data_IF_219770333686
#
_entry.id   IF_219770333686
#
_cell.length_a   1.000
_cell.length_b   1.000
_cell.length_c   1.000
_cell.angle_alpha   90.00
_cell.angle_beta   90.00
_cell.angle_gamma   90.00
#
_symmetry.space_group_name_H-M   'P 1'
#
loop_
_entity.id
_entity.type
_entity.pdbx_description
1 polymer ?
#
# COMPACT_ATOMS: atom_id res chain seq x y z
N UNK A 1 -10.45 -12.80 20.91
CA UNK A 1 -10.07 -12.57 19.48
C UNK A 1 -10.83 -10.67 19.70
N UNK A 2 -9.52 -9.94 19.36
CA UNK A 2 -9.58 -8.59 19.10
C UNK A 2 -10.92 -8.26 17.50
N UNK A 3 -12.21 -7.69 18.26
CA UNK A 3 -13.21 -7.99 16.62
C UNK A 3 -13.05 -6.66 16.17
N UNK A 4 -12.96 -6.92 14.86
CA UNK A 4 -13.02 -5.50 13.77
C UNK A 4 -14.02 -5.21 13.60
N UNK A 5 -14.02 -3.68 13.62
CA UNK A 5 -15.37 -2.85 13.53
C UNK A 5 -15.17 -2.47 11.87
N UNK A 6 -16.43 -2.51 11.34
CA UNK A 6 -16.14 -2.20 10.23
C UNK A 6 -17.15 -0.99 9.70
N UNK A 7 -16.85 0.36 8.99
CA UNK A 7 -17.49 1.57 8.47
C UNK A 7 -17.51 1.70 7.24
N UNK A 8 -18.91 2.69 6.84
CA UNK A 8 -18.44 3.26 5.12
C UNK A 8 -18.65 4.54 5.36
N UNK A 9 -17.88 5.14 4.75
CA UNK A 9 -17.44 6.69 5.12
C UNK A 9 -17.45 7.36 3.99
N UNK A 10 -18.10 8.32 3.74
CA UNK A 10 -18.26 9.15 3.05
C UNK A 10 -17.66 10.26 2.88
N UNK A 11 -16.34 10.48 2.47
CA UNK A 11 -15.13 11.48 2.02
C UNK A 11 -15.54 12.79 1.07
N UNK A 12 -14.72 13.86 1.23
CA UNK A 12 -14.66 15.14 0.32
C UNK A 12 -14.27 14.57 -0.77
N UNK A 13 -12.81 13.91 -0.89
CA UNK A 13 -12.26 13.57 -1.65
C UNK A 13 -12.70 12.88 -3.02
N UNK A 14 -13.99 11.96 -2.65
CA UNK A 14 -14.90 10.80 -3.48
C UNK A 14 -16.06 11.41 -3.64
N UNK A 15 -16.19 11.39 -5.41
CA UNK A 15 -17.83 11.87 -5.51
C UNK A 15 -19.01 11.49 -4.86
N UNK A 16 -20.11 12.42 -5.02
CA UNK A 16 -21.25 12.54 -4.17
C UNK A 16 -21.74 11.02 -4.33
N UNK A 17 -21.67 10.71 -3.03
CA UNK A 17 -22.67 9.34 -2.73
C UNK A 17 -21.76 8.05 -2.50
N UNK A 18 -20.52 8.40 -3.15
CA UNK A 18 -19.44 7.45 -2.89
C UNK A 18 -18.53 7.46 -1.42
N UNK A 19 -18.65 5.60 -1.14
CA UNK A 19 -17.43 5.77 0.31
C UNK A 19 -16.53 5.16 -0.23
N UNK A 20 -15.25 5.40 1.38
CA UNK A 20 -14.19 3.96 1.72
C UNK A 20 -15.16 3.17 2.34
N UNK A 21 -14.78 1.42 2.35
CA UNK A 21 -14.94 0.79 3.25
C UNK A 21 -13.67 0.51 4.30
N UNK A 22 -13.78 1.12 5.74
CA UNK A 22 -12.48 0.73 6.69
C UNK A 22 -13.33 0.06 7.15
N UNK A 23 -12.05 -1.05 7.76
CA UNK A 23 -11.74 -1.89 8.92
C UNK A 23 -11.16 -1.11 9.87
N UNK A 24 -11.60 -1.05 11.54
CA UNK A 24 -10.66 -0.76 12.61
C UNK A 24 -10.85 -1.37 13.83
N UNK A 25 -9.67 -1.08 14.74
CA UNK A 25 -9.40 -1.91 15.98
C UNK A 25 -8.51 -0.93 17.06
N UNK A 26 -8.18 -1.12 18.19
CA UNK A 26 -7.71 -0.66 19.22
C UNK A 26 -8.90 0.50 19.50
N UNK A 27 -8.03 1.42 20.39
CA UNK A 27 -9.00 2.73 21.42
C UNK A 27 -9.18 3.60 20.02
N UNK A 28 -10.52 4.02 19.85
CA UNK A 28 -10.31 5.31 19.48
C UNK A 28 -9.36 6.80 20.09
N UNK A 29 -9.28 6.87 21.49
CA UNK A 29 -8.55 7.66 21.55
C UNK A 29 -7.24 7.44 21.79
N UNK A 30 -6.21 6.68 20.76
CA UNK A 30 -5.12 6.24 20.67
C UNK A 30 -4.65 7.25 19.79
N UNK A 31 -3.31 7.30 19.08
CA UNK A 31 -2.58 7.92 18.19
C UNK A 31 -3.31 7.14 16.84
N UNK A 32 -3.70 7.37 15.76
CA UNK A 32 -4.30 6.77 14.81
C UNK A 32 -3.07 6.47 13.88
N UNK A 33 -3.31 5.36 13.74
CA UNK A 33 -2.34 4.08 12.55
C UNK A 33 -3.29 3.90 11.48
N UNK A 34 -2.84 4.56 10.09
CA UNK A 34 -3.41 4.66 8.75
C UNK A 34 -2.71 3.35 7.80
N UNK A 35 -2.97 2.15 7.58
CA UNK A 35 -2.98 0.81 6.99
C UNK A 35 -2.96 0.74 5.76
N UNK A 36 -2.17 1.49 4.22
CA UNK A 36 -1.92 0.72 3.08
C UNK A 36 -1.93 -0.18 2.48
N UNK A 37 -2.85 -0.97 2.37
CA UNK A 37 -2.75 -2.62 1.17
C UNK A 37 -2.65 -2.30 -0.22
N UNK A 38 -1.79 -3.17 -0.93
CA UNK A 38 -1.83 -2.80 -2.83
C UNK A 38 -2.74 -3.71 -3.60
N UNK A 39 -2.20 -3.69 -4.69
CA UNK A 39 -2.77 -4.87 -5.81
C UNK A 39 -2.31 -5.81 -5.59
N UNK A 40 -3.45 -7.55 -5.96
CA UNK A 40 -4.86 -7.16 -5.40
C UNK A 40 -5.13 -7.45 -4.30
N UNK A 41 -4.91 -6.79 -3.61
CA UNK A 41 -5.13 -6.94 -1.87
C UNK A 41 -6.63 -6.03 -1.75
N UNK A 42 -6.60 -5.77 -0.38
CA UNK A 42 -7.81 -5.21 0.45
C UNK A 42 -7.50 -5.11 2.04
N UNK A 43 -8.55 -3.91 2.31
CA UNK A 43 -8.05 -4.37 4.50
C UNK A 43 -7.34 -5.48 4.69
N UNK A 44 -7.57 -6.51 4.48
CA UNK A 44 -7.28 -7.47 4.95
C UNK A 44 -5.80 -8.28 5.29
N UNK A 45 -5.13 -7.46 4.04
CA UNK A 45 -3.71 -7.91 3.69
C UNK A 45 -3.13 -7.29 5.10
N UNK A 46 -3.54 -6.67 6.04
CA UNK A 46 -3.16 -6.37 7.13
C UNK A 46 -4.05 -6.83 8.71
N UNK A 47 -4.63 -8.23 8.22
CA UNK A 47 -5.49 -8.45 9.32
C UNK A 47 -4.81 -9.43 9.96
N UNK A 48 -3.53 -9.52 9.76
CA UNK A 48 -2.88 -10.58 11.17
C UNK A 48 -2.10 -9.86 11.88
N UNK A 49 -1.63 -8.03 10.94
CA UNK A 49 -0.67 -7.31 11.88
C UNK A 49 -1.54 -6.22 12.95
N UNK A 50 -3.15 -5.70 12.42
CA UNK A 50 -3.53 -4.84 12.67
C UNK A 50 -4.00 -5.19 14.64
N UNK A 51 -4.25 -6.47 15.06
CA UNK A 51 -4.44 -6.96 16.05
C UNK A 51 -3.21 -6.63 17.51
N UNK A 52 -2.26 -6.81 16.63
CA UNK A 52 -0.86 -6.69 17.59
C UNK A 52 -0.14 -5.15 17.79
N UNK A 53 -1.18 -4.50 16.58
CA UNK A 53 -0.16 -2.72 16.92
C UNK A 53 -2.00 -1.85 17.93
N UNK A 54 -3.24 -2.92 18.22
CA UNK A 54 -4.26 -2.09 18.76
C UNK A 54 -3.99 -1.80 20.18
N UNK A 55 -3.14 -2.33 20.81
CA UNK A 55 -2.96 -1.81 22.05
C UNK A 55 -1.87 -0.02 21.85
N UNK A 56 -1.72 -0.27 20.95
CA UNK A 56 -0.70 0.87 20.95
C UNK A 56 -1.88 2.02 20.32
N UNK A 57 -2.23 1.71 19.22
CA UNK A 57 -2.74 2.63 18.27
C UNK A 57 -4.15 2.73 17.98
N UNK A 58 -4.85 3.63 17.78
CA UNK A 58 -6.29 3.37 16.79
C UNK A 58 -5.45 3.09 15.38
N UNK A 59 -6.07 1.41 14.84
CA UNK A 59 -5.82 0.95 13.66
C UNK A 59 -6.81 1.11 12.62
N UNK A 60 -6.71 1.88 11.77
CA UNK A 60 -7.32 1.53 10.52
C UNK A 60 -7.00 1.30 9.09
N UNK A 61 -7.37 0.27 8.39
CA UNK A 61 -7.23 -0.35 7.25
C UNK A 61 -8.50 0.07 6.46
N UNK A 62 -8.62 0.54 5.74
CA UNK A 62 -8.89 1.31 4.47
C UNK A 62 -8.92 0.59 3.35
N UNK A 63 -10.32 -0.44 2.33
CA UNK A 63 -10.09 -0.49 1.18
C UNK A 63 -10.03 0.46 0.14
N UNK A 64 -8.84 1.26 -0.49
CA UNK A 64 -8.41 2.11 -1.18
C UNK A 64 -9.79 1.93 -2.33
N UNK A 65 -9.72 3.38 -2.68
CA UNK A 65 -10.76 3.29 -4.06
C UNK A 65 -10.29 2.30 -5.11
N UNK A 66 -11.44 1.86 -5.51
CA UNK A 66 -11.14 0.84 -6.57
C UNK A 66 -11.19 -1.02 -5.90
N UNK A 67 -10.92 -0.84 -5.00
CA UNK A 67 -10.65 -2.44 -3.95
C UNK A 67 -12.20 -2.22 -3.49
N UNK A 68 -12.58 -4.16 -2.95
CA UNK A 68 -13.42 -4.33 -2.25
C UNK A 68 -14.56 -4.08 -2.47
N UNK A 69 -15.13 -3.29 -0.76
CA UNK A 69 -16.52 -2.71 -0.60
C UNK A 69 -16.40 -0.99 -1.04
N UNK A 70 -15.34 -0.28 -1.15
CA UNK A 70 -15.03 0.91 -1.36
C UNK A 70 -15.53 1.41 -2.98
N UNK A 71 -15.75 2.44 -2.94
CA UNK A 71 -16.00 3.61 -3.97
C UNK A 71 -15.39 3.12 -4.90
N UNK A 72 -15.38 2.98 -6.29
CA UNK A 72 -15.08 2.62 -7.70
C UNK A 72 -15.34 3.79 -8.61
N UNK A 73 -14.70 4.64 -8.56
CA UNK A 73 -15.07 6.15 -9.68
C UNK A 73 -14.18 5.33 -11.22
N UNK A 74 -14.81 5.81 -11.85
CA UNK A 74 -15.49 5.41 -13.30
C UNK A 74 -13.82 6.17 -13.95
N UNK A 75 -13.44 7.50 -13.78
CA UNK A 75 -12.27 7.34 -15.00
C UNK A 75 -11.06 7.29 -14.12
N UNK A 76 -10.09 6.79 -14.95
CA UNK A 76 -9.00 6.33 -14.60
C UNK A 76 -8.25 7.67 -13.97
N UNK A 77 -8.10 8.41 -14.16
CA UNK A 77 -7.42 9.99 -13.61
C UNK A 77 -7.91 9.98 -11.58
N UNK A 78 -9.25 9.49 -11.32
CA UNK A 78 -9.43 9.28 -10.18
C UNK A 78 -8.34 8.41 -9.44
N UNK A 79 -7.74 8.01 -10.11
CA UNK A 79 -6.79 6.83 -9.55
C UNK A 79 -5.25 7.34 -9.15
N UNK A 80 -5.13 8.95 -9.93
CA UNK A 80 -3.53 8.85 -9.42
C UNK A 80 -3.32 9.12 -8.23
N UNK A 81 -2.10 8.94 -7.68
CA UNK A 81 -1.42 8.76 -6.76
C UNK A 81 -1.62 9.94 -5.64
N UNK A 82 -2.13 11.29 -6.63
CA UNK A 82 -2.49 12.19 -5.61
C UNK A 82 -3.90 12.04 -5.24
N UNK A 83 -5.16 11.87 -5.75
CA UNK A 83 -6.13 11.79 -5.44
C UNK A 83 -6.61 10.73 -4.32
N UNK A 84 -5.84 9.44 -4.54
CA UNK A 84 -5.91 8.51 -3.53
C UNK A 84 -5.04 8.97 -2.32
N UNK A 85 -4.17 9.65 -2.08
CA UNK A 85 -3.88 10.65 -1.13
C UNK A 85 -4.97 10.98 -0.42
N UNK A 86 -5.49 12.14 -1.33
CA UNK A 86 -6.30 12.59 -0.53
C UNK A 86 -7.43 11.74 0.03
N UNK A 87 -7.68 10.73 -0.14
CA UNK A 87 -8.90 9.88 0.68
C UNK A 87 -7.97 9.64 2.17
N UNK A 88 -6.42 9.45 2.12
CA UNK A 88 -6.17 9.36 3.01
C UNK A 88 -5.89 10.64 4.01
N UNK A 89 -5.55 11.59 2.84
CA UNK A 89 -6.27 12.88 4.52
C UNK A 89 -7.56 13.02 4.80
N UNK A 90 -8.51 12.72 4.09
CA UNK A 90 -9.95 13.03 4.37
C UNK A 90 -9.85 11.81 5.55
N UNK A 91 -9.83 10.83 5.23
CA UNK A 91 -9.52 9.60 6.41
C UNK A 91 -9.40 10.54 8.06
N UNK A 92 -7.37 11.08 7.95
CA UNK A 92 -7.27 11.60 8.74
C UNK A 92 -8.30 12.60 9.51
N UNK A 93 -8.77 13.32 8.54
CA UNK A 93 -9.71 14.16 9.00
C UNK A 93 -11.06 13.39 9.84
N UNK A 94 -11.71 12.59 9.60
CA UNK A 94 -12.60 11.60 10.18
C UNK A 94 -12.44 11.36 10.71
N UNK A 95 -11.22 11.04 11.41
CA UNK A 95 -11.22 10.51 12.39
C UNK A 95 -10.60 11.29 13.91
N UNK A 96 -10.66 12.90 13.37
CA UNK A 96 -10.67 13.78 14.67
C UNK A 96 -8.94 14.00 14.50
N UNK A 97 -8.13 13.47 13.72
CA UNK A 97 -6.60 13.61 13.91
C UNK A 97 -5.96 14.88 13.13
N UNK A 98 -5.31 15.69 13.57
CA UNK A 98 -4.28 16.66 12.83
C UNK A 98 -3.07 15.80 12.08
N UNK A 99 -2.53 14.90 12.13
CA UNK A 99 -1.38 13.86 11.83
C UNK A 99 -1.76 12.38 12.19
N UNK A 100 -1.43 11.71 11.42
CA UNK A 100 -1.39 10.24 11.95
C UNK A 100 0.61 9.33 11.65
N UNK A 101 0.50 8.08 12.26
CA UNK A 101 1.26 7.25 11.46
C UNK A 101 1.02 6.47 10.05
N UNK A 102 1.30 5.99 9.33
CA UNK A 102 1.14 5.69 8.23
C UNK A 102 2.15 4.58 8.06
N UNK A 103 1.49 3.02 7.95
CA UNK A 103 2.11 1.65 6.89
C UNK A 103 1.70 1.38 5.78
N UNK A 104 2.29 0.93 4.76
CA UNK A 104 1.90 1.10 3.63
C UNK A 104 2.84 0.00 2.67
N UNK A 105 1.57 -0.79 1.80
CA UNK A 105 2.22 -2.22 1.07
C UNK A 105 2.27 -1.76 -0.60
N UNK A 106 3.37 -1.83 -1.32
CA UNK A 106 2.77 -2.00 -2.76
C UNK A 106 2.35 -0.43 -3.41
N UNK A 107 1.15 -0.62 -3.91
CA UNK A 107 0.40 0.76 -4.19
C UNK A 107 -0.25 1.42 -2.99
N UNK A 108 -0.57 0.63 -2.39
CA UNK A 108 -0.54 1.95 -0.60
C UNK A 108 0.52 2.51 -0.60
N UNK A 109 1.78 1.42 -0.33
CA UNK A 109 3.27 2.34 -0.04
C UNK A 109 3.53 3.75 -1.26
N UNK A 110 3.18 3.55 -3.10
CA UNK A 110 3.47 4.21 -3.78
C UNK A 110 2.53 5.90 -3.28
N UNK A 111 1.11 5.32 -2.64
CA UNK A 111 0.13 6.56 -2.41
C UNK A 111 0.75 7.11 -1.16
N UNK A 112 1.46 6.25 -0.37
CA UNK A 112 1.85 7.09 1.06
C UNK A 112 3.13 7.59 1.04
N UNK A 113 4.37 6.93 -0.03
CA UNK A 113 5.25 8.00 -0.60
C UNK A 113 5.26 9.43 -0.78
N UNK A 114 3.30 9.24 -2.26
CA UNK A 114 2.64 10.76 -2.22
C UNK A 114 2.64 11.78 -0.93
N UNK A 115 2.12 11.18 -0.57
CA UNK A 115 1.51 11.89 1.00
C UNK A 115 2.41 12.35 1.22
N UNK A 116 3.80 11.68 2.09
CA UNK A 116 5.10 11.82 2.19
C UNK A 116 5.83 13.32 2.02
N UNK A 117 5.67 13.17 0.58
CA UNK A 117 6.25 13.99 -0.53
C UNK A 117 5.73 15.46 -0.21
N UNK A 118 4.04 15.49 -0.31
CA UNK A 118 3.53 16.35 -0.69
C UNK A 118 2.94 17.10 0.27
N UNK A 119 2.44 15.97 1.36
CA UNK A 119 1.85 16.86 2.91
C UNK A 119 2.22 16.11 3.80
N UNK A 120 3.93 16.29 3.92
CA UNK A 120 4.94 15.58 5.09
C UNK A 120 4.18 16.10 6.73
N UNK A 121 3.48 17.21 6.92
CA UNK A 121 3.00 17.98 7.89
C UNK A 121 2.05 16.74 9.08
N UNK A 122 1.26 15.90 7.66
CA UNK A 122 0.47 14.95 8.15
C UNK A 122 0.51 13.91 8.71
N UNK A 123 1.90 13.65 8.56
CA UNK A 123 2.64 12.17 8.75
C UNK A 123 3.70 12.28 10.18
N UNK A 124 3.10 11.84 11.22
CA UNK A 124 4.01 11.35 12.13
C UNK A 124 5.29 11.20 12.20
N UNK A 125 5.19 9.97 11.37
CA UNK A 125 6.15 8.79 10.70
C UNK A 125 5.55 8.01 9.62
N UNK A 126 6.55 7.19 9.03
CA UNK A 126 6.22 6.74 7.43
C UNK A 126 6.55 5.22 7.48
N UNK A 127 6.13 4.38 7.59
CA UNK A 127 6.64 2.80 7.24
C UNK A 127 6.06 2.10 6.13
N UNK A 128 7.45 1.92 4.99
CA UNK A 128 6.93 1.36 3.88
C UNK A 128 7.06 -0.25 4.07
N UNK A 129 6.45 -1.00 3.50
CA UNK A 129 6.61 -2.60 3.05
C UNK A 129 7.37 -2.98 1.38
N UNK A 130 7.60 -3.10 1.19
CA UNK A 130 7.96 -3.37 -0.29
C UNK A 130 6.97 -2.44 -1.40
N UNK A 131 7.31 -1.25 -1.19
CA UNK A 131 7.22 -0.61 -2.28
C UNK A 131 8.06 0.92 -2.47
N UNK A 132 8.60 1.05 -3.66
CA UNK A 132 9.58 1.71 -4.48
C UNK A 132 9.58 3.50 -3.73
N UNK A 133 10.20 3.81 -3.69
CA UNK A 133 9.87 5.10 -3.93
C UNK A 133 10.16 6.11 -5.18
N UNK A 134 9.08 7.00 -5.21
CA UNK A 134 8.82 7.20 -7.02
C UNK A 134 9.84 7.50 -7.78
N UNK A 135 11.07 7.95 -7.60
CA UNK A 135 11.83 8.86 -7.97
C UNK A 135 12.68 7.76 -8.39
N UNK A 136 12.91 7.21 -7.56
CA UNK A 136 14.12 5.66 -7.84
C UNK A 136 13.01 4.60 -8.68
N UNK A 137 12.02 4.56 -8.16
CA UNK A 137 11.32 3.40 -9.48
C UNK A 137 10.92 4.03 -10.64
N UNK A 138 10.94 5.44 -10.67
CA UNK A 138 10.73 5.81 -12.23
C UNK A 138 11.93 6.02 -12.82
N UNK A 139 13.01 6.19 -12.66
CA UNK A 139 14.63 5.74 -12.94
C UNK A 139 14.67 4.43 -13.13
N UNK A 140 14.36 3.26 -12.80
CA UNK A 140 14.69 2.00 -12.54
C UNK A 140 14.11 1.73 -14.16
N UNK A 141 12.61 2.08 -13.88
CA UNK A 141 12.01 1.58 -15.21
C UNK A 141 12.46 2.42 -16.24
N UNK A 142 12.88 3.45 -16.63
CA UNK A 142 13.44 3.89 -17.40
C UNK A 142 14.73 3.36 -18.34
N UNK A 143 15.63 2.93 -17.08
CA UNK A 143 16.89 3.38 -17.54
C UNK A 143 17.37 1.31 -16.45
N UNK A 144 16.74 1.04 -16.19
CA UNK A 144 17.43 -0.55 -15.67
C UNK A 144 16.67 -1.81 -16.15
N UNK A 145 17.38 -2.55 -16.81
CA UNK A 145 16.53 -3.44 -17.65
C UNK A 145 16.50 -4.85 -16.60
N UNK A 146 16.65 -5.57 -15.47
CA UNK A 146 16.19 -5.99 -14.51
C UNK A 146 15.08 -5.39 -14.16
N UNK A 147 15.21 -4.90 -13.70
CA UNK A 147 13.67 -3.93 -13.16
C UNK A 147 12.69 -3.64 -14.56
N UNK A 148 13.01 -3.32 -15.37
CA UNK A 148 12.12 -3.14 -16.31
C UNK A 148 11.21 -4.58 -17.06
N UNK A 149 12.01 -5.59 -16.93
CA UNK A 149 11.87 -7.15 -16.84
C UNK A 149 10.61 -7.71 -15.92
N UNK A 150 10.96 -7.58 -14.47
CA UNK A 150 10.59 -7.69 -13.10
C UNK A 150 9.01 -7.13 -13.24
N UNK A 151 9.29 -5.70 -14.08
CA UNK A 151 8.02 -5.13 -13.75
C UNK A 151 7.41 -5.06 -15.52
N UNK A 152 7.06 -5.97 -16.25
CA UNK A 152 6.92 -5.47 -17.59
C UNK A 152 4.98 -6.66 -17.20
N UNK A 153 4.63 -7.04 -16.42
CA UNK A 153 3.12 -7.46 -15.80
C UNK A 153 2.45 -5.66 -16.03
N UNK A 154 3.07 -4.64 -16.20
CA UNK A 154 2.06 -3.52 -15.62
C UNK A 154 1.94 -3.35 -16.94
N UNK A 155 2.65 -3.25 -18.07
CA UNK A 155 2.33 -3.17 -19.26
C UNK A 155 1.03 -3.66 -20.09
N UNK A 156 0.53 -4.69 -19.28
CA UNK A 156 -0.25 -6.10 -19.53
C UNK A 156 -1.41 -5.52 -19.10
N UNK A 157 -1.54 -4.86 -17.62
CA UNK A 157 -2.23 -4.47 -16.70
C UNK A 157 -3.15 -3.07 -17.20
N UNK A 158 -2.08 -3.04 -17.84
CA UNK A 158 -2.46 -1.27 -18.23
C UNK A 158 -3.90 -1.54 -19.35
N UNK A 159 -3.62 -2.82 -20.51
CA UNK A 159 -4.52 -2.78 -21.96
C UNK A 159 -5.79 -2.87 -21.21
N UNK A 160 -6.87 -2.55 -21.89
CA UNK A 160 -7.91 -2.52 -21.80
C UNK A 160 -8.72 -4.53 -21.82
N UNK A 161 -9.63 -4.51 -21.18
CA UNK A 161 -10.05 -6.15 -21.12
C UNK A 161 -8.78 -7.10 -20.07
N UNK A 162 -7.77 -6.60 -19.24
CA UNK A 162 -7.22 -7.03 -18.66
C UNK A 162 -7.96 -7.86 -17.13
N UNK A 163 -8.98 -6.90 -16.82
CA UNK A 163 -9.66 -6.95 -15.57
C UNK A 163 -10.27 -7.99 -15.76
N UNK A 164 -11.36 -8.91 -16.84
CA UNK A 164 -11.66 -9.53 -17.54
C UNK A 164 -11.02 -10.81 -17.55
N UNK A 165 -10.03 -10.36 -18.16
CA UNK A 165 -9.12 -11.89 -18.15
C UNK A 165 -8.20 -12.24 -16.43
N UNK A 166 -8.49 -10.99 -15.67
CA UNK A 166 -7.81 -11.33 -14.36
C UNK A 166 -9.45 -12.45 -13.67
N UNK A 167 -10.66 -11.91 -14.00
CA UNK A 167 -11.51 -12.63 -13.21
C UNK A 167 -12.16 -14.25 -13.84
N UNK A 168 -11.49 -14.26 -15.61
CA UNK A 168 -11.84 -15.38 -15.81
C UNK A 168 -11.79 -16.74 -15.11
N UNK A 169 -12.39 -17.71 -15.69
CA UNK A 169 -12.06 -19.28 -14.82
C UNK A 169 -11.78 -19.26 -13.09
N UNK A 170 -12.48 -18.38 -12.38
CA UNK A 170 -12.78 -18.28 -10.98
C UNK A 170 -11.81 -17.56 -10.80
N UNK A 171 -11.11 -16.70 -10.91
CA UNK A 171 -10.26 -15.69 -10.87
C UNK A 171 -8.77 -16.36 -10.97
N UNK A 172 -8.40 -17.49 -11.69
CA UNK A 172 -7.24 -18.66 -11.61
C UNK A 172 -6.07 -17.51 -12.06
N UNK A 173 -6.27 -16.70 -13.32
CA UNK A 173 -4.91 -15.86 -13.93
C UNK A 173 -4.84 -14.90 -12.55
N UNK A 174 -5.67 -14.43 -11.55
CA UNK A 174 -5.93 -13.23 -10.30
C UNK A 174 -4.71 -14.02 -9.06
N UNK A 175 -5.32 -15.32 -8.55
CA UNK A 175 -4.24 -16.69 -7.88
C UNK A 175 -3.03 -16.75 -8.10
N UNK A 176 -2.91 -17.11 -9.54
CA UNK A 176 -2.00 -17.26 -10.38
C UNK A 176 -0.33 -16.12 -10.00
N UNK A 177 -0.93 -14.89 -10.84
CA UNK A 177 -0.44 -13.37 -10.37
C UNK A 177 0.14 -13.55 -9.05
N UNK A 178 -0.83 -13.29 -8.15
CA UNK A 178 -0.52 -13.23 -6.97
C UNK A 178 0.33 -14.39 -6.50
N UNK A 179 0.52 -15.23 -6.31
CA UNK A 179 1.04 -16.33 -5.79
C UNK A 179 2.17 -16.59 -6.73
N UNK A 180 2.51 -16.31 -7.88
CA UNK A 180 3.93 -16.05 -8.65
C UNK A 180 4.38 -15.04 -8.35
N UNK A 181 4.15 -13.63 -7.90
CA UNK A 181 5.38 -12.63 -7.31
C UNK A 181 5.65 -13.31 -5.95
N UNK A 182 5.46 -14.30 -4.92
CA UNK A 182 5.53 -14.85 -3.86
C UNK A 182 7.06 -15.98 -4.04
N UNK A 183 7.58 -16.06 -5.59
CA UNK A 183 8.07 -16.71 -6.04
C UNK A 183 8.23 -18.55 -6.74
N UNK A 184 8.41 -19.14 -6.83
CA UNK A 184 8.06 -20.53 -7.92
C UNK A 184 7.89 -21.90 -6.70
N UNK A 185 6.71 -21.18 -5.81
CA UNK A 185 6.49 -22.11 -5.16
C UNK A 185 6.01 -23.82 -5.71
N UNK A 186 6.50 -24.87 -5.60
CA UNK A 186 5.68 -25.73 -6.03
C UNK A 186 4.09 -26.14 -5.40
N UNK A 187 3.99 -25.75 -4.09
CA UNK A 187 2.64 -25.54 -3.99
C UNK A 187 2.47 -23.80 -3.34
N UNK A 188 1.09 -23.47 -2.73
CA UNK A 188 0.31 -22.60 -2.47
C UNK A 188 1.29 -22.39 -0.90
N UNK A 189 1.50 -21.30 -0.25
CA UNK A 189 2.25 -20.59 0.89
C UNK A 189 1.00 -21.34 1.88
N UNK A 190 1.74 -21.43 3.10
CA UNK A 190 0.75 -21.92 4.17
C UNK A 190 -0.13 -20.88 4.61
N UNK A 191 0.06 -19.21 4.35
CA UNK A 191 -0.83 -18.36 4.99
C UNK A 191 -1.75 -18.68 3.40
N UNK A 192 -1.88 -19.16 2.63
CA UNK A 192 -2.55 -18.72 1.31
C UNK A 192 -3.93 -20.00 2.08
N UNK A 193 -4.33 -20.18 2.73
CA UNK A 193 -5.43 -21.29 3.55
C UNK A 193 -6.97 -21.46 2.65
N UNK A 194 -7.80 -21.98 2.28
CA UNK A 194 -8.96 -21.85 1.49
C UNK A 194 -10.08 -21.04 2.21
N UNK A 195 -10.09 -20.33 3.43
CA UNK A 195 -10.34 -19.86 3.96
C UNK A 195 -10.32 -18.03 3.79
N UNK A 196 -8.63 -17.67 3.50
CA UNK A 196 -7.92 -16.95 2.96
C UNK A 196 -8.47 -16.32 1.16
N UNK A 197 -8.16 -17.46 0.36
CA UNK A 197 -8.40 -17.39 -0.74
C UNK A 197 -9.84 -17.48 -1.04
N UNK A 198 -11.22 -17.72 -0.51
CA UNK A 198 -12.26 -17.30 -0.63
C UNK A 198 -12.72 -16.05 -0.07
N UNK A 199 -12.06 -15.62 0.66
CA UNK A 199 -12.30 -13.80 0.96
C UNK A 199 -11.85 -13.22 -0.13
N UNK A 200 -10.54 -13.45 -0.30
CA UNK A 200 -10.21 -12.60 -1.55
C UNK A 200 -10.78 -12.63 -2.93
N UNK A 201 -11.32 -13.56 -3.19
CA UNK A 201 -11.62 -14.31 -4.54
C UNK A 201 -13.56 -13.09 -4.46
N UNK A 202 -13.69 -13.45 -3.18
CA UNK A 202 -15.04 -12.38 -2.67
C UNK A 202 -14.92 -10.91 -3.07
N UNK A 203 -13.64 -10.52 -2.56
CA UNK A 203 -12.89 -9.05 -3.05
C UNK A 203 -12.59 -9.13 -4.76
N UNK A 204 -12.15 -9.62 -5.08
CA UNK A 204 -11.67 -9.90 -6.02
C UNK A 204 -13.35 -9.11 -7.44
N UNK A 205 -14.18 -10.01 -7.02
CA UNK A 205 -15.39 -10.33 -7.83
C UNK A 205 -16.61 -9.19 -7.02
N UNK A 206 -15.93 -8.20 -6.61
CA UNK A 206 -16.78 -7.01 -6.04
C UNK A 206 -17.15 -6.23 -7.53
N UNK A 207 -18.10 -5.86 -7.89
CA UNK A 207 -18.50 -5.01 -9.04
C UNK A 207 -17.68 -4.40 -9.58
N UNK A 208 -17.37 -4.20 -10.25
CA UNK A 208 -15.71 -2.99 -10.67
C UNK A 208 -14.51 -3.11 -9.77
N UNK A 209 -14.52 -4.28 -9.46
CA UNK A 209 -12.92 -4.26 -8.18
C UNK A 209 -11.45 -4.01 -8.99
N UNK A 210 -11.75 -5.31 -9.72
CA UNK A 210 -10.88 -5.32 -10.79
C UNK A 210 -10.43 -4.04 -11.57
N UNK A 211 -11.67 -3.68 -12.27
CA UNK A 211 -11.58 -2.93 -13.59
C UNK A 211 -10.68 -1.63 -12.23
N UNK A 212 -11.01 -1.19 -11.25
CA UNK A 212 -10.33 0.02 -10.12
C UNK A 212 -9.11 -0.50 -9.90
N UNK A 213 -8.64 -1.62 -9.60
CA UNK A 213 -7.61 -1.96 -9.13
C UNK A 213 -6.47 -2.02 -10.28
N UNK A 214 -6.98 -2.07 -11.69
CA UNK A 214 -6.46 -1.89 -12.57
C UNK A 214 -5.94 -0.69 -13.32
N UNK A 215 -6.89 0.35 -12.67
CA UNK A 215 -7.06 2.12 -13.45
C UNK A 215 -5.99 2.16 -12.19
N UNK A 216 -4.96 1.75 -11.50
CA UNK A 216 -3.71 2.20 -10.55
C UNK A 216 -2.69 1.96 -12.05
N UNK A 217 -2.76 1.17 -12.56
CA UNK A 217 -1.36 0.72 -13.46
C UNK A 217 -1.59 1.74 -14.68
N UNK A 218 -3.02 2.09 -15.24
CA UNK A 218 -3.93 2.80 -15.97
C UNK A 218 -3.42 4.30 -15.74
N UNK A 219 -3.28 4.50 -14.49
CA UNK A 219 -2.84 5.74 -13.62
C UNK A 219 -1.85 6.44 -13.73
N UNK A 220 -0.73 5.18 -13.96
CA UNK A 220 0.59 5.53 -12.86
C UNK A 220 1.13 6.14 -14.12
N UNK A 221 1.89 7.47 -14.20
CA UNK A 221 3.07 8.29 -14.86
C UNK A 221 3.97 7.42 -15.29
N UNK A 222 4.56 6.48 -14.98
CA UNK A 222 5.80 5.62 -15.11
C UNK A 222 5.24 4.41 -15.38
N UNK A 223 5.89 3.50 -16.43
CA UNK A 223 5.84 1.67 -16.88
C UNK A 223 7.12 1.48 -17.49
N UNK A 224 7.26 0.43 -17.24
CA UNK A 224 8.71 -0.31 -18.26
C UNK A 224 8.81 0.44 -19.97
N UNK A 225 9.65 1.12 -20.32
CA UNK A 225 9.84 0.90 -22.22
C UNK A 225 9.01 2.15 -22.48
N UNK A 226 9.17 3.38 -21.51
CA UNK A 226 8.64 4.89 -21.44
C UNK A 226 10.12 5.03 -21.41
N UNK A 227 10.14 6.65 -22.65
CA UNK A 227 11.24 7.09 -23.08
C UNK A 227 11.66 7.69 -21.49
N UNK A 228 13.03 7.96 -21.12
CA UNK A 228 13.46 8.74 -20.37
C UNK A 228 12.95 10.19 -20.43
N UNK A 229 12.98 10.34 -19.05
CA UNK A 229 11.93 12.08 -18.86
C UNK A 229 13.15 12.55 -17.83
N UNK A 230 13.71 13.95 -17.90
CA UNK A 230 14.04 14.26 -16.47
C UNK A 230 13.24 14.53 -15.57
N UNK A 231 13.67 13.90 -14.55
CA UNK A 231 13.35 14.25 -13.26
C UNK A 231 14.21 15.11 -12.40
N UNK A 232 13.43 15.91 -11.85
CA UNK A 232 14.22 16.66 -10.54
C UNK A 232 14.18 16.04 -8.89
N UNK A 233 15.32 15.25 -8.44
CA UNK A 233 15.01 15.04 -7.22
C UNK A 233 14.59 15.69 -5.88
N UNK A 234 15.12 16.92 -6.26
CA UNK A 234 14.12 17.78 -4.88
C UNK A 234 13.06 18.00 -4.77
N UNK A 235 11.99 17.64 -5.59
CA UNK A 235 10.32 17.73 -6.33
C UNK A 235 9.95 16.23 -5.54
N UNK A 236 10.62 15.50 -5.07
CA UNK A 236 10.73 14.15 -4.46
C UNK A 236 11.23 13.74 -2.89
N UNK A 237 11.67 14.46 -2.15
CA UNK A 237 12.21 14.43 -0.99
C UNK A 237 11.07 14.01 -0.07
N UNK A 238 11.64 13.57 1.19
CA UNK A 238 10.79 13.03 2.25
C UNK A 238 11.10 13.70 3.24
N UNK A 239 10.19 14.22 4.33
CA UNK A 239 10.93 15.26 5.44
C UNK A 239 10.43 14.58 6.54
N UNK A 240 9.47 13.24 6.56
CA UNK A 240 8.53 12.79 7.84
C UNK A 240 10.46 11.11 8.06
N UNK A 241 10.12 10.97 9.33
CA UNK A 241 10.90 10.14 9.66
C UNK A 241 10.61 8.60 8.79
N UNK A 242 11.07 8.05 8.37
CA UNK A 242 10.63 6.85 7.73
C UNK A 242 11.77 5.83 7.69
N UNK A 243 10.53 3.95 8.18
CA UNK A 243 11.07 3.03 7.81
C UNK A 243 10.90 2.31 6.80
N UNK A 244 11.72 1.75 5.90
CA UNK A 244 11.69 0.85 4.94
C UNK A 244 11.56 -1.14 5.19
N UNK A 245 10.99 -1.40 5.06
CA UNK A 245 11.28 -2.81 5.35
C UNK A 245 10.88 -3.24 3.87
N UNK A 246 12.00 -4.48 3.73
CA UNK A 246 11.83 -4.89 2.52
C UNK A 246 12.36 -6.10 2.30
N UNK A 247 11.48 -7.06 1.69
CA UNK A 247 11.72 -8.39 1.51
C UNK A 247 12.64 -8.73 0.05
N UNK A 248 13.69 -9.10 0.77
CA UNK A 248 14.68 -9.35 -0.27
C UNK A 248 14.51 -10.39 -1.61
N UNK A 249 13.76 -10.93 -1.42
CA UNK A 249 13.25 -12.17 -2.50
C UNK A 249 11.52 -11.50 -3.59
N UNK A 250 11.50 -10.56 -3.28
CA UNK A 250 10.94 -9.81 -4.30
C UNK A 250 11.46 -9.53 -5.79
N UNK A 251 10.56 -10.57 -6.62
CA UNK A 251 10.16 -10.99 -7.99
C UNK A 251 9.51 -9.31 -8.66
N UNK A 252 9.25 -8.45 -8.26
CA UNK A 252 8.33 -7.73 -9.27
C UNK A 252 9.20 -6.42 -8.40
N UNK A 253 9.52 -6.30 -7.47
CA UNK A 253 10.31 -4.83 -6.48
C UNK A 253 11.67 -5.61 -6.23
N UNK A 254 12.29 -5.25 -7.33
CA UNK A 254 13.84 -6.17 -7.04
C UNK A 254 14.75 -4.83 -5.88
N UNK A 255 15.56 -5.31 -4.70
CA UNK A 255 16.00 -4.51 -3.81
C UNK A 255 17.15 -3.93 -4.14
N UNK A 256 17.42 -3.34 -5.47
CA UNK A 256 18.47 -2.36 -6.34
C UNK A 256 17.51 -1.37 -6.24
N UNK A 257 16.30 -0.83 -6.23
CA UNK A 257 15.39 0.15 -6.19
C UNK A 257 15.48 0.58 -4.22
N UNK A 258 15.90 0.49 -3.44
CA UNK A 258 16.84 0.99 -2.51
C UNK A 258 17.97 2.01 -2.67
N UNK A 259 18.75 1.50 -3.63
CA UNK A 259 19.94 2.01 -3.83
C UNK A 259 19.84 3.72 -3.92
N UNK A 260 20.19 4.49 -3.10
CA UNK A 260 20.14 5.74 -3.43
C UNK A 260 18.89 6.48 -2.66
N UNK A 261 18.17 5.59 -1.93
CA UNK A 261 17.28 6.23 -1.21
C UNK A 261 17.37 7.36 0.18
N UNK A 262 18.97 6.84 1.01
CA UNK A 262 18.81 7.93 1.70
C UNK A 262 19.49 9.78 1.36
N UNK A 263 19.85 9.55 -0.03
CA UNK A 263 19.76 10.96 -0.60
C UNK A 263 18.06 11.91 -0.79
N UNK A 264 17.24 10.71 -0.70
CA UNK A 264 15.57 11.29 -0.94
C UNK A 264 15.04 11.13 0.54
N UNK A 265 15.42 10.31 1.44
CA UNK A 265 14.67 10.65 2.75
C UNK A 265 16.09 10.67 3.87
N UNK A 266 15.96 11.69 4.44
CA UNK A 266 17.57 12.22 5.16
C UNK A 266 17.05 11.47 6.98
N UNK A 267 16.16 10.89 6.66
CA UNK A 267 15.81 10.66 8.02
C UNK A 267 14.86 9.36 7.96
N UNK A 268 15.85 7.87 7.46
CA UNK A 268 15.73 6.77 6.78
C UNK A 268 16.27 5.70 7.69
N UNK A 269 15.33 4.67 8.23
CA UNK A 269 15.64 3.54 8.62
C UNK A 269 15.83 2.60 7.48
N UNK A 270 16.25 1.11 7.31
CA UNK A 270 16.25 0.29 5.86
C UNK A 270 16.07 -1.05 7.20
N UNK A 271 15.30 -1.90 6.98
CA UNK A 271 15.23 -3.37 7.26
C UNK A 271 14.85 -4.28 6.00
N UNK A 272 15.92 -4.92 5.79
CA UNK A 272 15.68 -6.42 4.74
C UNK A 272 15.74 -7.40 5.16
N UNK A 273 14.40 -8.31 4.70
CA UNK A 273 14.46 -9.22 5.40
C UNK A 273 14.91 -10.36 4.52
N UNK A 274 15.44 -11.19 4.79
CA UNK A 274 15.97 -12.65 4.20
C UNK A 274 15.38 -13.25 4.10
N UNK A 275 14.79 -14.05 3.20
CA UNK A 275 13.67 -15.32 2.95
C UNK A 275 12.43 -14.49 3.51
N UNK A 276 12.26 -13.19 2.73
CA UNK A 276 10.66 -12.93 2.64
C UNK A 276 10.75 -12.27 0.97
N UNK A 277 9.26 -12.77 0.41
CA UNK A 277 9.08 -12.14 -0.64
C UNK A 277 8.30 -10.78 -0.72
N UNK A 278 8.02 -10.39 -1.90
CA UNK A 278 6.59 -9.16 -1.67
C UNK A 278 5.40 -9.67 -0.95
N UNK A 279 5.21 -10.32 -0.27
CA UNK A 279 3.87 -10.87 0.68
C UNK A 279 4.71 -10.81 1.71
N UNK A 280 5.11 -10.05 2.54
CA UNK A 280 6.15 -10.17 3.64
C UNK A 280 5.06 -10.15 4.70
N UNK A 281 4.16 -9.14 4.77
CA UNK A 281 2.60 -8.91 5.97
C UNK A 281 2.61 -10.28 5.59
N UNK A 282 1.80 -11.13 5.36
CA UNK A 282 1.15 -12.68 5.15
C UNK A 282 2.61 -13.77 5.50
N UNK A 283 3.70 -12.88 5.59
CA UNK A 283 4.71 -14.48 5.91
C UNK A 283 4.99 -14.35 7.02
N UNK A 284 5.39 -12.71 7.37
CA UNK A 284 5.91 -12.17 8.59
C UNK A 284 5.44 -11.21 10.06
N UNK A 285 3.91 -11.57 10.04
CA UNK A 285 3.03 -10.57 10.61
C UNK A 285 3.63 -10.49 11.76
N UNK A 286 3.93 -11.10 12.57
CA UNK A 286 4.37 -10.51 14.31
C UNK A 286 5.71 -9.68 14.14
N UNK A 287 6.69 -10.29 13.05
CA UNK A 287 7.84 -9.15 12.82
C UNK A 287 7.65 -8.10 12.60
N UNK A 288 6.48 -7.82 11.37
CA UNK A 288 6.17 -7.05 10.30
C UNK A 288 5.97 -5.45 12.01
N UNK A 289 4.76 -6.35 12.91
CA UNK A 289 3.74 -5.76 13.90
C UNK A 289 5.26 -4.74 15.00
N UNK A 290 6.15 -5.93 15.08
CA UNK A 290 6.97 -5.24 16.12
C UNK A 290 7.92 -4.23 15.29
N UNK A 291 8.58 -4.55 14.31
CA UNK A 291 9.07 -3.83 13.88
C UNK A 291 8.27 -1.87 13.53
N UNK A 292 7.22 -2.31 13.28
CA UNK A 292 6.33 -1.11 13.27
C UNK A 292 5.70 -0.47 14.50
N UNK A 293 5.90 -0.76 15.24
CA UNK A 293 5.46 -0.60 16.97
C UNK A 293 6.59 0.04 17.17
N UNK A 294 7.85 -0.84 17.14
CA UNK A 294 9.29 -0.18 17.68
C UNK A 294 9.66 1.29 17.40
N UNK A 295 9.68 1.15 16.01
CA UNK A 295 9.69 2.63 15.20
C UNK A 295 8.61 4.02 15.67
N UNK A 296 7.36 3.58 15.26
CA UNK A 296 6.35 4.38 15.58
C UNK A 296 6.30 4.98 16.80
N UNK A 297 6.39 4.04 18.34
CA UNK A 297 6.63 4.21 19.54
C UNK A 297 7.83 5.49 19.72
N UNK A 298 9.13 5.25 18.76
CA UNK A 298 10.17 6.35 18.67
C UNK A 298 9.76 7.62 18.20
N UNK A 299 8.66 7.60 17.79
CA UNK A 299 8.65 8.86 17.04
C UNK A 299 6.97 9.58 17.56
N UNK A 300 6.70 8.86 18.46
CA UNK A 300 5.03 8.96 19.04
C UNK A 300 5.55 10.18 20.56
N UNK A 301 5.93 10.26 21.29
CA UNK A 301 7.14 10.88 22.25
C UNK A 301 7.33 12.61 22.00
N UNK A 302 6.92 12.76 20.32
CA UNK A 302 7.48 13.87 19.63
C UNK A 302 6.28 14.34 19.39
N UNK A 303 4.96 14.10 19.35
CA UNK A 303 3.57 14.76 19.21
C UNK A 303 3.02 15.42 20.20
N UNK A 304 3.39 16.75 20.76
CA UNK A 304 2.83 17.76 21.69
C UNK A 304 2.03 16.86 22.08
N UNK A 305 1.73 16.99 23.24
CA UNK A 305 0.24 16.63 23.75
C UNK A 305 -1.03 17.63 23.67
N UNK A 306 -1.64 17.14 22.84
CA UNK A 306 -3.14 18.31 22.64
C UNK A 306 -3.59 18.88 23.70
N UNK A 307 -3.22 19.89 24.03
CA UNK A 307 -4.07 20.98 25.28
C UNK A 307 -5.17 20.33 25.00
N UNK A 308 -5.90 19.87 25.90
CA UNK A 308 -7.52 19.50 25.65
C UNK A 308 -8.44 20.48 26.45
#
# INVERSE_FOLDING_TARGET
MLDFRFELIALPSLPSGMKLHVASCGDPCKPLLVLLHGFPEYWAAWADVMPLLANDFHVIAPDLRGFNLSAKPAAVKDYRAAAVAADVLALIDHFEHDEAFVAAHDWGGAIAWKLAISDHHRINALAICNAPHPYLFAKALMGNEAQQKASAYMNWLRKPGSEDALLADDCALTEKFFLGVAGQAKSPPIWWTELRRAQYKAAWTQPGAMLGGTHYYRAAPWYPGQAEQPLNPQDFMVKCPSLVIWGEDDQALLPLLLDGLDELVPDLRIERLSRASHWLLHEHPVMIAQMLRDFFMQHQANVPASIG
#
